data_IF_643222017850
#
_entry.id   IF_643222017850
#
_cell.length_a   1.000
_cell.length_b   1.000
_cell.length_c   1.000
_cell.angle_alpha   90.00
_cell.angle_beta   90.00
_cell.angle_gamma   90.00
#
_symmetry.space_group_name_H-M   'P 1'
#
loop_
_entity.id
_entity.type
_entity.pdbx_description
1 polymer ?
#
# COMPACT_ATOMS: atom_id res chain seq x y z
N UNK A 1 16.26 -26.26 -16.59
CA UNK A 1 16.40 -26.85 -15.48
C UNK A 1 17.87 -26.23 -15.32
N UNK A 2 18.05 -25.92 -13.93
CA UNK A 2 19.43 -25.70 -13.98
C UNK A 2 20.21 -26.72 -13.15
N UNK A 3 21.33 -26.93 -13.59
CA UNK A 3 22.19 -28.05 -12.77
C UNK A 3 23.04 -27.93 -11.92
N UNK A 4 22.30 -27.44 -10.70
CA UNK A 4 23.22 -27.18 -9.56
C UNK A 4 23.89 -28.46 -8.95
N UNK A 5 25.25 -28.42 -8.30
CA UNK A 5 26.02 -29.55 -7.85
C UNK A 5 25.09 -29.99 -6.79
N UNK A 6 24.49 -29.40 -6.09
CA UNK A 6 23.57 -29.91 -5.02
C UNK A 6 22.52 -30.85 -5.65
N UNK A 7 21.84 -30.44 -6.63
CA UNK A 7 20.96 -31.12 -7.15
C UNK A 7 21.06 -32.89 -8.09
N UNK A 8 22.68 -32.45 -8.23
CA UNK A 8 23.43 -34.07 -8.42
C UNK A 8 23.82 -35.00 -7.49
N UNK A 9 23.92 -34.55 -5.93
CA UNK A 9 24.39 -35.50 -4.98
C UNK A 9 22.96 -35.78 -4.49
N UNK A 10 21.61 -35.09 -4.55
CA UNK A 10 20.32 -35.67 -3.99
C UNK A 10 20.08 -36.59 -5.04
N UNK A 11 20.15 -36.38 -6.53
CA UNK A 11 19.61 -37.52 -7.56
C UNK A 11 20.65 -38.92 -7.27
N UNK A 12 21.79 -38.85 -6.94
CA UNK A 12 22.70 -40.07 -6.92
C UNK A 12 21.90 -40.57 -5.03
N UNK A 13 21.79 -40.27 -3.78
CA UNK A 13 21.75 -40.19 -3.19
C UNK A 13 20.57 -41.32 -2.88
N UNK A 14 19.52 -40.52 -3.93
CA UNK A 14 18.22 -41.09 -4.26
C UNK A 14 18.32 -42.45 -4.68
N UNK A 15 19.25 -42.93 -6.09
CA UNK A 15 19.07 -43.43 -6.95
C UNK A 15 20.07 -44.95 -5.61
N UNK A 16 20.58 -44.25 -5.01
CA UNK A 16 21.63 -45.50 -3.48
C UNK A 16 20.38 -45.93 -2.94
N UNK A 17 19.31 -45.17 -2.53
CA UNK A 17 18.29 -45.36 -1.49
C UNK A 17 17.50 -46.61 -2.40
N UNK A 18 17.01 -46.38 -3.48
CA UNK A 18 16.40 -47.38 -4.39
C UNK A 18 17.04 -48.64 -4.33
N UNK A 19 18.12 -48.82 -4.89
CA UNK A 19 18.86 -50.30 -4.81
C UNK A 19 18.68 -50.83 -3.60
N UNK A 20 19.25 -50.34 -2.45
CA UNK A 20 19.08 -50.78 -0.92
C UNK A 20 17.46 -51.31 -0.98
N UNK A 21 16.69 -50.26 -0.99
CA UNK A 21 15.24 -51.05 -1.34
C UNK A 21 14.68 -52.39 -1.74
N UNK A 22 15.56 -52.10 -3.09
CA UNK A 22 15.55 -53.32 -3.77
C UNK A 22 15.89 -54.77 -3.54
N UNK A 23 17.04 -54.08 -2.87
CA UNK A 23 18.15 -55.46 -2.38
C UNK A 23 17.38 -56.40 -0.97
N UNK A 24 16.72 -55.24 -0.33
CA UNK A 24 15.95 -55.99 1.02
C UNK A 24 14.64 -55.96 0.77
N UNK A 25 13.87 -56.05 -0.31
CA UNK A 25 12.79 -56.51 -0.53
C UNK A 25 11.40 -55.21 -0.39
N UNK A 26 12.08 -54.45 -0.09
CA UNK A 26 10.79 -53.16 0.60
C UNK A 26 11.04 -51.68 -0.41
N UNK A 27 11.33 -52.35 -1.86
CA UNK A 27 11.26 -51.21 -3.07
C UNK A 27 9.94 -51.15 -3.08
N UNK A 28 9.92 -49.99 -3.21
CA UNK A 28 8.28 -49.22 -3.48
C UNK A 28 7.79 -48.50 -4.85
N UNK A 29 7.36 -49.49 -5.58
CA UNK A 29 6.71 -49.22 -7.16
C UNK A 29 6.37 -48.31 -7.44
N UNK A 30 5.68 -47.54 -6.49
CA UNK A 30 4.98 -46.19 -6.33
C UNK A 30 6.03 -45.37 -6.55
N UNK A 31 7.19 -45.40 -6.02
CA UNK A 31 7.99 -44.32 -6.25
C UNK A 31 7.90 -42.95 -5.42
N UNK A 32 6.69 -43.31 -4.58
CA UNK A 32 6.42 -42.00 -3.47
C UNK A 32 7.33 -41.88 -2.03
N UNK A 33 8.12 -43.13 -1.55
CA UNK A 33 8.88 -43.17 -1.05
C UNK A 33 10.32 -42.10 -1.19
N UNK A 34 10.49 -42.04 -2.44
CA UNK A 34 11.96 -41.93 -2.92
C UNK A 34 12.01 -40.25 -3.75
N UNK A 35 10.52 -39.68 -3.65
CA UNK A 35 10.30 -38.31 -3.98
C UNK A 35 10.67 -37.45 -3.30
N UNK A 36 11.79 -36.64 -3.32
CA UNK A 36 12.06 -35.46 -2.24
C UNK A 36 10.71 -34.86 -2.01
N UNK A 37 10.60 -35.16 -0.73
CA UNK A 37 9.47 -34.61 0.27
C UNK A 37 10.36 -32.74 0.01
N UNK A 38 10.69 -32.45 -1.11
CA UNK A 38 10.80 -30.58 -1.00
C UNK A 38 9.07 -30.47 -0.96
N UNK A 39 9.10 -29.91 0.54
CA UNK A 39 8.87 -28.54 0.77
C UNK A 39 9.20 -27.67 -0.13
N UNK A 40 9.16 -27.34 -1.22
CA UNK A 40 9.08 -26.33 -1.97
C UNK A 40 8.25 -25.14 -1.47
N UNK A 41 8.83 -24.48 -0.47
CA UNK A 41 8.11 -23.26 -0.57
C UNK A 41 8.13 -22.52 -1.49
N UNK A 42 6.46 -22.46 -1.89
CA UNK A 42 5.26 -22.29 -2.43
C UNK A 42 6.07 -21.19 -3.57
N UNK A 43 6.81 -21.50 -4.57
CA UNK A 43 7.11 -20.29 -5.60
C UNK A 43 5.76 -20.48 -6.44
N UNK A 44 4.96 -19.25 -5.57
CA UNK A 44 4.39 -18.44 -6.13
C UNK A 44 3.55 -18.80 -8.25
N UNK A 45 2.48 -19.73 -7.59
CA UNK A 45 1.61 -19.92 -8.64
C UNK A 45 1.77 -18.88 -9.30
N UNK A 46 2.15 -18.94 -10.56
CA UNK A 46 2.55 -18.29 -11.82
C UNK A 46 0.95 -18.60 -12.78
N UNK A 47 -0.08 -18.79 -12.02
CA UNK A 47 -1.49 -17.92 -12.97
C UNK A 47 -1.32 -17.12 -12.94
N UNK A 48 -1.56 -16.39 -14.31
CA UNK A 48 -1.86 -14.64 -14.03
C UNK A 48 -3.12 -14.26 -13.35
N UNK A 49 -2.92 -14.54 -12.04
CA UNK A 49 -3.64 -13.52 -11.42
C UNK A 49 -3.82 -11.90 -10.94
N UNK A 50 -5.10 -12.45 -11.62
CA UNK A 50 -5.63 -10.05 -11.62
C UNK A 50 -5.45 -9.75 -10.36
N UNK A 51 -4.10 -9.00 -10.25
CA UNK A 51 -3.94 -8.38 -9.10
C UNK A 51 -5.41 -7.18 -8.23
N UNK A 52 -5.43 -7.73 -7.01
CA UNK A 52 -6.44 -7.57 -6.17
C UNK A 52 -6.09 -5.29 -6.24
N UNK A 53 -6.90 -4.73 -5.74
CA UNK A 53 -7.38 -3.42 -6.07
C UNK A 53 -5.74 -2.93 -4.38
N UNK A 54 -6.16 -3.53 -3.38
CA UNK A 54 -5.26 -3.50 -2.20
C UNK A 54 -3.96 -3.80 -2.70
N UNK A 55 -3.48 -4.90 -3.74
CA UNK A 55 -1.85 -5.34 -4.24
C UNK A 55 -1.31 -4.03 -4.66
N UNK A 56 -1.98 -4.07 -5.79
CA UNK A 56 -1.87 -2.93 -6.70
C UNK A 56 -1.49 -1.43 -5.50
N UNK A 57 -2.36 -1.03 -4.73
CA UNK A 57 -1.86 -0.14 -3.68
C UNK A 57 -0.70 -0.35 -2.74
N UNK A 58 -0.88 -1.59 -2.40
CA UNK A 58 0.30 -2.01 -1.35
C UNK A 58 2.02 -1.50 -3.00
N UNK A 59 1.83 -1.96 -3.48
CA UNK A 59 3.20 -1.82 -4.57
C UNK A 59 2.98 -0.77 -4.96
N UNK A 60 1.93 -0.02 -5.11
CA UNK A 60 1.95 1.86 -5.44
C UNK A 60 2.82 2.60 -4.10
N UNK A 61 2.40 2.35 -2.90
CA UNK A 61 2.56 2.93 -1.63
C UNK A 61 4.70 2.94 -1.85
N UNK A 62 4.75 1.61 -1.73
CA UNK A 62 6.21 1.12 -1.99
C UNK A 62 7.21 1.84 -2.84
N UNK A 63 6.27 2.12 -4.13
CA UNK A 63 6.96 2.72 -4.81
C UNK A 63 6.96 4.16 -4.30
N UNK A 64 5.92 4.52 -4.20
CA UNK A 64 6.20 6.43 -3.54
C UNK A 64 6.88 6.61 -2.13
N UNK A 65 6.77 5.27 -1.38
CA UNK A 65 7.82 5.76 -0.50
C UNK A 65 8.91 6.41 -0.65
N UNK A 66 10.02 6.05 -1.31
CA UNK A 66 11.13 6.00 -2.28
C UNK A 66 11.04 7.65 -2.61
N UNK A 67 9.90 8.28 -3.04
CA UNK A 67 9.94 9.57 -3.41
C UNK A 67 9.37 10.55 -2.57
N UNK A 68 8.56 9.74 -2.10
CA UNK A 68 7.58 11.02 -0.74
C UNK A 68 7.96 11.03 0.39
N UNK A 69 7.82 12.00 1.65
CA UNK A 69 8.49 12.50 2.72
C UNK A 69 7.35 11.55 3.54
N UNK A 70 8.18 10.94 4.33
CA UNK A 70 7.53 9.98 5.71
C UNK A 70 5.88 10.40 6.03
N UNK A 71 5.92 12.23 6.34
CA UNK A 71 4.80 12.92 7.10
C UNK A 71 3.47 12.42 5.89
N UNK A 72 3.79 12.73 4.88
CA UNK A 72 2.93 12.96 3.60
C UNK A 72 2.56 11.24 3.26
N UNK A 73 3.28 10.08 3.52
CA UNK A 73 2.89 8.73 3.38
C UNK A 73 2.08 8.56 4.64
N UNK A 74 2.20 8.96 5.80
CA UNK A 74 1.59 9.11 7.08
C UNK A 74 -0.09 9.84 6.79
N UNK A 75 0.02 11.07 6.59
CA UNK A 75 -1.28 11.99 6.69
C UNK A 75 -2.30 11.70 5.19
N UNK A 76 -1.54 11.22 4.10
CA UNK A 76 -2.54 11.04 2.53
C UNK A 76 -2.33 9.74 2.24
N UNK A 77 -1.05 9.13 2.68
CA UNK A 77 -1.87 7.34 2.11
C UNK A 77 -2.26 6.42 3.07
N UNK A 78 -1.97 6.50 4.44
CA UNK A 78 -2.49 5.82 5.53
C UNK A 78 -4.17 5.79 5.43
N UNK A 79 -5.00 6.58 5.56
CA UNK A 79 -6.18 6.78 5.25
C UNK A 79 -6.63 6.16 4.80
N UNK A 80 -6.41 5.94 3.11
CA UNK A 80 -6.72 5.79 1.90
C UNK A 80 -6.44 4.10 2.28
N UNK A 81 -5.17 3.52 2.68
CA UNK A 81 -4.76 2.09 3.15
C UNK A 81 -5.57 1.45 3.90
N UNK A 82 -6.39 2.14 4.85
CA UNK A 82 -7.37 1.94 5.45
C UNK A 82 -8.93 1.45 5.20
N UNK A 83 -8.96 2.76 4.36
CA UNK A 83 -10.47 2.11 3.89
C UNK A 83 -10.24 1.36 2.18
N UNK A 84 -9.55 1.16 1.66
CA UNK A 84 -9.47 -0.23 0.96
C UNK A 84 -8.84 -1.45 1.81
N UNK A 85 -8.63 -0.99 3.01
CA UNK A 85 -9.18 -2.15 3.86
C UNK A 85 -10.45 -2.88 4.40
N UNK A 86 -11.14 -1.73 4.16
CA UNK A 86 -12.63 -2.11 4.79
C UNK A 86 -13.37 -2.35 3.88
N UNK A 87 -12.90 -2.03 2.30
CA UNK A 87 -14.04 -2.22 1.15
C UNK A 87 -14.11 -3.69 0.90
N UNK A 88 -15.05 -4.39 0.84
CA UNK A 88 -15.53 -5.50 0.41
C UNK A 88 -15.42 -6.10 -0.91
N UNK A 89 -15.19 -5.05 -2.30
CA UNK A 89 -14.78 -4.94 -3.53
C UNK A 89 -13.34 -4.90 -3.58
N UNK A 90 -12.82 -6.34 -4.37
CA UNK A 90 -11.16 -6.86 -4.65
C UNK A 90 -10.71 -6.36 -5.75
N UNK A 91 -11.56 -5.71 -6.58
CA UNK A 91 -11.31 -6.06 -8.34
C UNK A 91 -11.29 -4.78 -8.85
N UNK A 92 -10.62 -4.70 -9.71
CA UNK A 92 -10.52 -3.35 -10.72
C UNK A 92 -12.14 -3.45 -10.94
N UNK A 93 -12.71 -4.54 -11.84
CA UNK A 93 -14.14 -4.29 -12.74
C UNK A 93 -15.15 -4.00 -11.50
N UNK A 94 -14.98 -4.15 -10.59
CA UNK A 94 -16.18 -3.36 -9.73
C UNK A 94 -16.00 -1.82 -9.18
N UNK A 95 -15.37 -1.56 -10.03
CA UNK A 95 -14.98 -0.01 -9.91
C UNK A 95 -16.58 0.95 -9.51
N UNK A 96 -17.58 0.48 -10.21
CA UNK A 96 -18.61 1.44 -10.27
C UNK A 96 -19.30 1.21 -8.71
N UNK A 97 -18.76 -0.01 -8.19
CA UNK A 97 -19.12 -0.39 -6.82
C UNK A 97 -18.50 0.33 -5.99
N UNK A 98 -17.23 0.76 -6.08
CA UNK A 98 -16.18 1.37 -5.37
C UNK A 98 -16.79 2.86 -4.86
N UNK A 99 -17.09 3.05 -6.43
CA UNK A 99 -17.04 4.82 -6.86
C UNK A 99 -18.62 4.95 -5.99
N UNK A 100 -19.94 4.42 -5.71
CA UNK A 100 -20.74 4.20 -5.55
C UNK A 100 -20.51 4.22 -3.56
N UNK A 101 -19.47 3.17 -3.32
CA UNK A 101 -19.49 3.35 -1.59
C UNK A 101 -18.87 4.51 -1.39
N UNK A 102 -17.92 5.03 -2.42
CA UNK A 102 -17.09 6.16 -2.03
C UNK A 102 -17.84 7.34 -1.50
N UNK A 103 -19.09 7.80 -2.68
CA UNK A 103 -19.84 8.70 -2.56
C UNK A 103 -20.96 8.99 -1.33
N UNK A 104 -21.01 7.68 -0.93
CA UNK A 104 -22.04 7.36 -0.01
C UNK A 104 -20.85 7.66 1.52
N UNK A 105 -19.88 7.39 1.36
CA UNK A 105 -18.96 6.79 2.81
C UNK A 105 -18.22 8.63 2.73
N UNK A 106 -17.96 9.13 2.37
CA UNK A 106 -17.12 10.60 2.25
C UNK A 106 -17.86 11.86 1.56
N UNK A 107 -17.12 12.83 2.52
CA UNK A 107 -17.38 14.47 1.79
C UNK A 107 -16.28 14.08 0.31
N UNK A 108 -17.38 15.24 -0.23
CA UNK A 108 -16.83 15.61 -1.40
C UNK A 108 -15.12 15.69 -1.73
N UNK A 109 -14.91 16.63 -0.63
CA UNK A 109 -13.17 16.64 -0.63
C UNK A 109 -12.67 15.37 -0.24
N UNK A 110 -12.84 14.35 0.53
CA UNK A 110 -12.37 13.03 0.79
C UNK A 110 -12.43 12.68 -0.31
N UNK A 111 -13.98 12.07 -0.83
CA UNK A 111 -13.66 11.38 -2.38
C UNK A 111 -12.90 11.80 -3.46
N UNK A 112 -12.80 13.45 -3.57
CA UNK A 112 -12.03 13.69 -4.79
C UNK A 112 -10.14 13.51 -4.61
N UNK A 113 -10.05 13.64 -3.22
CA UNK A 113 -8.70 13.54 -2.50
C UNK A 113 -8.15 11.50 -2.78
N UNK A 114 -9.36 11.01 -2.53
CA UNK A 114 -9.29 9.43 -2.53
C UNK A 114 -9.43 9.13 -4.11
N UNK A 115 -10.31 9.21 -5.14
CA UNK A 115 -9.87 9.28 -6.26
C UNK A 115 -8.76 10.05 -7.25
N UNK A 116 -8.24 10.74 -6.92
CA UNK A 116 -6.78 11.42 -7.41
C UNK A 116 -6.31 10.35 -7.01
N UNK A 117 -6.05 9.85 -5.73
CA UNK A 117 -4.81 8.81 -5.20
C UNK A 117 -4.85 7.40 -6.04
N UNK A 118 -6.84 7.15 -6.34
CA UNK A 118 -6.70 5.76 -6.92
C UNK A 118 -6.47 5.92 -8.29
N UNK A 119 -6.72 7.25 -9.09
CA UNK A 119 -6.32 7.30 -10.63
C UNK A 119 -5.08 7.52 -10.86
N UNK A 120 -3.96 8.03 -9.94
CA UNK A 120 -2.27 7.75 -10.32
C UNK A 120 -2.15 6.50 -9.92
N UNK A 121 -2.67 5.64 -9.15
CA UNK A 121 -2.29 3.92 -8.57
C UNK A 121 -2.60 3.61 -10.13
N UNK A 122 -3.82 3.72 -10.92
CA UNK A 122 -4.21 3.07 -11.45
C UNK A 122 -3.26 3.29 -13.05
N UNK A 123 -2.73 4.26 -12.88
CA UNK A 123 -2.05 4.87 -13.95
C UNK A 123 -0.09 4.49 -13.92
N UNK A 124 -0.20 4.29 -12.92
CA UNK A 124 0.96 3.69 -12.77
C UNK A 124 0.97 2.00 -13.01
N UNK A 125 -0.07 1.25 -12.37
CA UNK A 125 -0.21 0.03 -13.24
C UNK A 125 -0.51 -0.34 -14.42
N UNK A 126 -1.25 0.36 -15.12
CA UNK A 126 -1.43 0.65 -16.90
C UNK A 126 0.50 0.69 -16.66
N UNK A 127 0.62 2.10 -16.35
CA UNK A 127 2.33 2.40 -16.90
C UNK A 127 3.21 1.15 -16.83
N UNK A 128 2.98 -0.17 -15.82
CA UNK A 128 3.75 -1.69 -15.48
C UNK A 128 3.16 -3.15 -16.17
N UNK A 129 1.84 -2.30 -17.05
CA UNK A 129 1.46 -3.61 -17.55
C UNK A 129 0.48 -4.27 -16.85
N UNK A 130 0.01 -3.94 -15.17
CA UNK A 130 -0.54 -5.06 -14.78
C UNK A 130 -2.29 -4.92 -14.54
N UNK A 131 -2.82 -3.59 -15.11
CA UNK A 131 -3.95 -3.49 -15.42
C UNK A 131 -4.16 -2.77 -17.00
N UNK A 132 -4.97 -3.07 -17.87
CA UNK A 132 -5.04 -2.30 -19.04
C UNK A 132 -5.39 -1.24 -19.36
N UNK A 133 -6.72 -0.81 -18.70
CA UNK A 133 -7.27 0.46 -18.47
C UNK A 133 -7.23 1.12 -16.64
N UNK A 134 -7.59 2.61 -16.72
CA UNK A 134 -7.65 3.09 -15.57
C UNK A 134 -9.01 3.49 -15.15
N UNK A 135 -9.73 2.79 -14.40
CA UNK A 135 -11.55 3.02 -14.68
C UNK A 135 -11.63 4.31 -14.04
N UNK A 136 -10.96 4.98 -13.08
CA UNK A 136 -11.05 6.14 -12.38
C UNK A 136 -10.16 7.76 -12.61
N UNK A 137 -9.74 7.37 -13.89
CA UNK A 137 -9.79 8.65 -14.98
C UNK A 137 -10.70 9.23 -14.78
N UNK A 138 -10.42 11.06 -15.05
CA UNK A 138 -11.43 11.82 -14.84
C UNK A 138 -12.43 12.11 -13.84
N UNK A 139 -13.03 11.39 -12.37
CA UNK A 139 -13.44 10.80 -11.12
C UNK A 139 -13.29 11.88 -10.46
N UNK A 140 -11.99 12.33 -10.17
CA UNK A 140 -11.52 13.40 -9.53
C UNK A 140 -12.20 14.43 -10.17
N UNK A 141 -12.02 14.88 -11.49
CA UNK A 141 -12.60 16.05 -11.71
C UNK A 141 -14.30 16.87 -11.55
N UNK A 142 -14.77 15.43 -11.82
CA UNK A 142 -17.03 15.30 -11.88
C UNK A 142 -16.62 15.88 -10.65
N UNK A 143 -16.26 15.84 -9.56
CA UNK A 143 -16.60 16.64 -7.90
C UNK A 143 -16.51 17.97 -8.10
N UNK A 144 -17.12 18.64 -7.84
CA UNK A 144 -17.01 19.95 -7.80
C UNK A 144 -17.49 20.17 -6.68
N UNK A 145 -15.77 20.82 -5.73
CA UNK A 145 -16.05 21.62 -4.27
C UNK A 145 -16.79 23.07 -4.69
N UNK A 146 -17.60 23.46 -3.96
CA UNK A 146 -17.77 24.97 -3.15
C UNK A 146 -16.63 25.37 -3.37
N UNK A 147 -15.95 27.02 -3.76
CA UNK A 147 -14.58 27.22 -4.06
C UNK A 147 -14.04 27.45 -2.50
N UNK A 148 -14.99 27.75 -1.51
CA UNK A 148 -14.61 27.32 0.01
C UNK A 148 -13.92 26.34 0.65
N UNK A 149 -13.62 25.34 -0.33
CA UNK A 149 -13.25 24.19 0.57
C UNK A 149 -11.96 23.58 -0.33
N UNK A 150 -11.69 24.18 -1.93
CA UNK A 150 -10.43 23.95 -2.83
C UNK A 150 -9.41 24.88 -0.98
N UNK A 151 -9.81 26.06 -0.51
CA UNK A 151 -8.75 26.85 -0.17
C UNK A 151 -8.82 26.39 1.26
N UNK A 152 -8.22 25.15 1.65
CA UNK A 152 -8.02 24.20 2.89
C UNK A 152 -6.87 24.86 3.46
N UNK A 153 -5.93 25.84 2.54
CA UNK A 153 -4.98 26.66 3.24
C UNK A 153 -4.82 27.70 3.96
N UNK A 154 -5.90 28.33 3.99
CA UNK A 154 -6.17 29.76 4.10
C UNK A 154 -7.55 30.18 4.99
N UNK A 155 -8.07 29.60 6.24
CA UNK A 155 -8.83 29.71 7.58
C UNK A 155 -7.89 29.62 8.38
N UNK A 156 -6.55 29.39 8.61
CA UNK A 156 -5.49 30.23 9.47
C UNK A 156 -6.28 31.39 9.86
N UNK A 157 -6.86 31.72 10.68
CA UNK A 157 -7.09 33.10 11.40
C UNK A 157 -5.93 33.61 11.11
N UNK A 158 -5.12 34.63 10.17
CA UNK A 158 -4.16 35.24 11.10
C UNK A 158 -4.38 36.51 11.88
N UNK A 159 -3.49 35.85 12.90
CA UNK A 159 -3.85 36.70 14.08
C UNK A 159 -3.51 38.61 13.81
N UNK A 160 -4.53 39.18 13.92
CA UNK A 160 -4.84 40.80 14.06
C UNK A 160 -3.69 41.37 14.79
N UNK A 161 -3.53 42.68 14.36
CA UNK A 161 -2.63 43.41 15.45
C UNK A 161 -3.01 43.55 16.98
N UNK A 162 -4.06 43.68 16.77
CA UNK A 162 -4.21 43.68 18.70
C UNK A 162 -4.26 41.76 19.38
N UNK A 163 -4.79 41.08 18.84
CA UNK A 163 -4.08 39.74 19.17
C UNK A 163 -2.50 39.04 19.21
N UNK A 164 -2.19 39.90 18.41
CA UNK A 164 -0.69 39.92 18.62
C UNK A 164 -0.04 40.44 20.17
N UNK A 165 -0.91 41.65 20.22
CA UNK A 165 -0.49 42.35 21.33
C UNK A 165 -0.92 41.76 22.93
N UNK A 166 -2.28 41.03 22.78
CA UNK A 166 -2.62 40.42 23.63
C UNK A 166 -2.15 39.24 24.05
N UNK A 167 -1.40 38.62 23.00
CA UNK A 167 -0.37 37.50 23.26
C UNK A 167 1.18 37.91 23.99
N UNK A 168 1.71 38.97 23.39
CA UNK A 168 2.73 39.84 23.85
C UNK A 168 3.05 40.43 25.34
N UNK A 169 1.67 40.44 25.94
CA UNK A 169 1.04 41.30 27.14
C UNK A 169 1.30 40.06 28.05
N UNK A 170 0.30 39.07 27.87
CA UNK A 170 0.27 38.24 28.35
C UNK A 170 1.53 37.01 28.69
N UNK A 171 2.05 36.82 27.88
CA UNK A 171 3.25 36.23 27.42
C UNK A 171 4.50 37.04 28.72
N UNK A 172 4.64 38.00 28.37
CA UNK A 172 5.38 39.50 29.04
C UNK A 172 4.60 39.35 30.97
N UNK A 173 4.06 39.51 31.23
CA UNK A 173 2.57 38.72 32.03
C UNK A 173 3.30 37.56 32.91
N UNK A 174 3.65 36.63 32.15
CA UNK A 174 4.12 35.15 32.99
C UNK A 174 5.07 34.74 33.35
N UNK A 175 5.54 34.14 34.07
CA UNK A 175 6.14 33.63 35.14
C UNK A 175 7.56 33.31 34.29
N UNK A 176 7.16 32.71 33.29
CA UNK A 176 8.25 31.92 32.41
C UNK A 176 8.83 33.45 31.64
N UNK A 177 8.37 34.67 31.87
CA UNK A 177 9.04 35.50 31.09
C UNK A 177 10.34 36.15 32.13
N UNK A 178 9.87 35.47 33.27
CA UNK A 178 11.55 36.35 34.44
C UNK A 178 12.56 34.90 34.48
N UNK A 179 12.32 33.79 34.10
CA UNK A 179 13.28 32.90 33.81
C UNK A 179 14.03 32.92 32.62
N UNK A 180 13.61 33.74 31.70
CA UNK A 180 14.31 33.76 29.82
C UNK A 180 14.84 34.93 29.90
N UNK A 181 14.79 35.99 30.72
CA UNK A 181 15.70 37.30 30.73
C UNK A 181 15.81 37.34 32.38
N UNK A 182 17.31 37.10 32.36
CA UNK A 182 17.87 37.18 33.81
C UNK A 182 18.60 38.36 33.96
N UNK A 183 17.72 39.55 34.89
CA UNK A 183 18.15 41.04 34.84
C UNK A 183 19.63 41.12 35.34
N UNK A 184 20.56 41.68 34.26
CA UNK A 184 21.93 41.69 34.59
C UNK A 184 22.07 43.41 35.49
#
# INVERSE_FOLDING_TARGET
MKDTPEGWKAAEMAASQIELDILSGNFDPTLAKYKSNSKVKSVVDSTPRVPTIQELWKDYVKYRSKVVKKSTLRKQFQPITNYLGKLPYKHVEDHIKIQDRVWNDKTPQGAKRLFTQLSAMCKWAVSRGLISENPFEGKASEIKLSKSTDSDEMDVNSFTVEERGKSIAAFSSSCYYKSLHPMH
#
